data_IF_064455885766
#
_entry.id   IF_064455885766
#
_cell.length_a   1.000
_cell.length_b   1.000
_cell.length_c   1.000
_cell.angle_alpha   90.00
_cell.angle_beta   90.00
_cell.angle_gamma   90.00
#
_symmetry.space_group_name_H-M   'P 1'
#
loop_
_entity.id
_entity.type
_entity.pdbx_description
1 polymer ?
#
# COMPACT_ATOMS: atom_id res chain seq x y z
N UNK A 1 -5.25 -6.73 -4.08
CA UNK A 1 -4.74 -8.24 -3.60
C UNK A 1 -3.57 -8.27 -3.64
N UNK A 2 -2.89 -8.47 -5.19
CA UNK A 2 -1.37 -8.66 -5.48
C UNK A 2 -0.59 -7.34 -4.60
N UNK A 3 -0.56 -6.19 -5.18
CA UNK A 3 0.17 -5.27 -4.58
C UNK A 3 -0.04 -5.28 -3.17
N UNK A 4 -0.77 -5.63 -2.12
CA UNK A 4 -0.72 -5.48 -0.74
C UNK A 4 0.15 -7.17 -0.27
N UNK A 5 -0.07 -8.11 -1.24
CA UNK A 5 0.85 -9.25 -0.86
C UNK A 5 2.14 -8.92 -1.31
N UNK A 6 2.67 -8.18 -1.87
CA UNK A 6 3.92 -8.13 -2.42
C UNK A 6 4.47 -6.74 -1.51
N UNK A 7 3.72 -5.83 -1.27
CA UNK A 7 4.19 -4.98 -0.02
C UNK A 7 4.47 -5.73 1.26
N UNK A 8 3.71 -6.67 1.64
CA UNK A 8 3.89 -7.34 2.65
C UNK A 8 4.86 -8.32 2.74
N UNK A 9 5.12 -8.81 1.90
CA UNK A 9 6.63 -9.99 1.40
C UNK A 9 7.57 -9.27 1.28
N UNK A 10 7.67 -8.39 0.45
CA UNK A 10 9.27 -7.04 0.30
C UNK A 10 10.32 -7.24 1.04
N UNK A 11 9.90 -7.06 2.13
CA UNK A 11 11.06 -7.08 3.24
C UNK A 11 11.89 -8.44 3.19
N UNK A 12 11.50 -9.81 2.21
CA UNK A 12 11.93 -11.05 2.21
C UNK A 12 12.71 -11.04 0.87
N UNK A 13 12.91 -10.06 0.20
CA UNK A 13 13.33 -9.94 -1.33
C UNK A 13 14.97 -10.32 -1.18
N UNK A 14 15.68 -11.04 -1.66
CA UNK A 14 17.21 -11.81 -1.20
C UNK A 14 17.87 -10.77 -2.54
N UNK A 15 17.84 -9.39 -2.08
CA UNK A 15 18.92 -8.66 -3.04
C UNK A 15 19.83 -7.43 -1.88
N UNK A 16 20.86 -8.27 -1.40
CA UNK A 16 21.87 -7.88 -1.01
C UNK A 16 22.43 -7.02 0.08
N UNK A 17 23.32 -6.99 0.84
CA UNK A 17 23.95 -6.44 1.97
C UNK A 17 23.20 -5.97 3.03
N UNK A 18 22.98 -6.40 3.88
CA UNK A 18 22.63 -6.44 5.70
C UNK A 18 24.13 -5.57 6.41
N UNK A 19 24.82 -5.07 5.81
CA UNK A 19 25.46 -4.20 6.56
C UNK A 19 24.71 -3.55 7.33
N UNK A 20 25.11 -4.08 8.93
CA UNK A 20 24.03 -3.52 10.02
C UNK A 20 23.65 -2.19 10.14
N UNK A 21 22.44 -1.52 10.63
CA UNK A 21 21.63 -0.71 10.82
C UNK A 21 20.98 -0.99 11.54
N UNK A 22 20.93 0.08 12.68
CA UNK A 22 19.63 -0.29 14.00
C UNK A 22 18.39 0.35 13.33
N UNK A 23 17.44 -0.52 13.21
CA UNK A 23 15.94 -0.05 12.60
C UNK A 23 15.75 -1.33 11.70
N UNK A 24 16.15 -2.21 11.48
CA UNK A 24 15.42 -3.40 10.67
C UNK A 24 14.00 -4.11 11.19
N UNK A 25 14.03 -4.71 12.35
CA UNK A 25 12.77 -4.65 12.62
C UNK A 25 11.52 -3.82 12.51
N UNK A 26 11.67 -2.52 13.20
CA UNK A 26 10.49 -1.33 12.74
C UNK A 26 10.04 -1.21 11.14
N UNK A 27 11.46 -0.98 10.25
CA UNK A 27 10.88 -1.33 8.85
C UNK A 27 10.27 -2.47 8.26
N UNK A 28 10.64 -3.83 9.11
CA UNK A 28 10.00 -4.72 8.47
C UNK A 28 8.32 -5.12 9.01
N UNK A 29 8.55 -4.28 10.42
CA UNK A 29 7.07 -4.10 10.81
C UNK A 29 6.38 -3.23 10.05
N UNK A 30 6.72 -2.19 9.64
CA UNK A 30 5.61 -0.80 8.80
C UNK A 30 5.34 -1.28 7.86
N UNK A 31 6.04 -2.17 7.06
CA UNK A 31 6.29 -2.44 5.81
C UNK A 31 5.78 -3.79 5.73
N UNK A 32 5.39 -4.95 6.92
CA UNK A 32 4.09 -6.08 6.58
C UNK A 32 2.89 -5.88 7.13
N UNK A 33 2.88 -4.29 8.07
CA UNK A 33 1.72 -4.04 8.71
C UNK A 33 1.04 -2.95 7.43
N UNK A 34 1.78 -2.28 6.39
CA UNK A 34 1.20 -1.64 5.30
C UNK A 34 0.73 -2.87 4.94
N UNK A 35 1.28 -3.23 4.05
CA UNK A 35 0.84 -4.51 3.28
C UNK A 35 -0.24 -5.43 3.74
N UNK A 36 -0.58 -6.17 4.25
CA UNK A 36 -1.44 -6.45 5.71
C UNK A 36 -2.97 -5.85 5.15
N UNK A 37 -2.46 -4.09 5.98
CA UNK A 37 -3.80 -3.12 5.32
C UNK A 37 -4.22 -2.96 3.84
N UNK A 38 -3.41 -2.63 3.17
CA UNK A 38 -3.75 -2.75 1.57
C UNK A 38 -3.97 -4.06 1.79
N UNK A 39 -3.71 -5.18 1.74
CA UNK A 39 -4.36 -6.70 1.37
C UNK A 39 -5.39 -6.50 1.54
N UNK A 40 -6.17 -6.62 3.03
CA UNK A 40 -7.29 -6.35 3.94
C UNK A 40 -8.03 -5.56 3.21
N UNK A 41 -8.27 -4.16 2.75
CA UNK A 41 -8.77 -2.93 2.00
C UNK A 41 -9.13 -3.72 0.56
N UNK A 42 -8.20 -4.03 -0.25
CA UNK A 42 -8.63 -4.75 -1.26
C UNK A 42 -9.25 -6.28 -0.90
N UNK A 43 -9.58 -6.90 -0.19
CA UNK A 43 -10.49 -7.56 0.05
C UNK A 43 -12.20 -7.17 0.54
N UNK A 44 -11.77 -6.26 1.38
CA UNK A 44 -13.30 -5.61 1.57
C UNK A 44 -13.95 -5.28 0.13
N UNK A 45 -13.12 -4.95 -0.57
CA UNK A 45 -13.72 -4.58 -2.38
C UNK A 45 -14.19 -5.33 -2.89
N UNK A 46 -14.12 -6.39 -2.57
CA UNK A 46 -15.09 -7.71 -3.13
C UNK A 46 -16.16 -8.04 -2.36
N UNK A 47 -16.50 -7.70 -1.30
CA UNK A 47 -17.31 -7.50 -0.55
C UNK A 47 -18.56 -6.51 -0.69
N UNK A 48 -18.15 -5.35 -0.39
CA UNK A 48 -18.58 -4.05 -0.40
C UNK A 48 -17.57 -2.76 -0.77
N UNK A 49 -17.93 -2.53 -2.03
CA UNK A 49 -17.29 -1.65 -2.94
C UNK A 49 -17.92 -0.40 -1.99
N UNK A 50 -16.58 0.24 -1.61
CA UNK A 50 -17.05 1.71 -0.70
C UNK A 50 -16.31 2.93 -1.06
N UNK A 51 -16.36 3.80 -1.52
CA UNK A 51 -15.30 4.88 -2.10
C UNK A 51 -14.40 4.95 -0.76
N UNK A 52 -14.92 5.05 0.37
CA UNK A 52 -13.94 5.15 1.22
C UNK A 52 -12.72 4.35 1.31
N UNK A 53 -12.83 3.20 0.94
CA UNK A 53 -12.01 2.40 0.49
C UNK A 53 -10.62 2.76 -0.20
N UNK A 54 -11.12 3.53 -1.21
CA UNK A 54 -10.25 4.07 -2.31
C UNK A 54 -9.41 4.72 -1.53
N UNK A 55 -10.28 5.74 -0.71
CA UNK A 55 -9.22 6.99 -0.01
C UNK A 55 -8.17 6.52 1.13
N UNK A 56 -9.18 5.49 1.82
CA UNK A 56 -7.93 4.48 2.44
C UNK A 56 -6.75 4.15 1.55
N UNK A 57 -7.18 3.80 0.55
CA UNK A 57 -5.85 3.09 0.02
C UNK A 57 -5.00 4.08 -0.52
N UNK A 58 -5.46 5.37 -0.79
CA UNK A 58 -4.30 6.32 -0.71
C UNK A 58 -3.92 6.75 0.01
N UNK A 59 -4.30 6.93 1.12
CA UNK A 59 -3.40 7.22 2.45
C UNK A 59 -2.75 6.59 3.24
N UNK A 60 -2.76 5.22 2.67
CA UNK A 60 -1.95 4.29 3.12
C UNK A 60 -0.26 4.14 2.21
N UNK A 61 -1.25 4.14 1.13
CA UNK A 61 0.21 4.51 -0.36
C UNK A 61 0.79 5.57 -0.22
N UNK A 62 0.21 6.99 0.23
CA UNK A 62 1.19 8.18 1.00
C UNK A 62 1.90 8.08 2.06
N UNK A 63 1.53 6.60 2.58
CA UNK A 63 1.97 6.58 3.94
C UNK A 63 3.26 5.72 4.12
N UNK A 64 3.18 4.93 2.63
CA UNK A 64 4.58 3.94 1.92
C UNK A 64 5.46 4.88 1.66
N UNK A 65 4.88 5.87 0.94
CA UNK A 65 6.15 6.58 0.52
C UNK A 65 6.82 7.51 1.22
N UNK A 66 6.10 7.82 2.75
CA UNK A 66 6.59 8.91 3.57
C UNK A 66 7.25 8.11 4.47
N UNK A 67 7.08 7.08 4.91
CA UNK A 67 7.77 6.52 6.06
C UNK A 67 9.22 5.95 6.56
N UNK A 68 9.65 5.55 4.99
CA UNK A 68 11.09 5.58 5.25
C UNK A 68 11.89 6.80 5.42
N UNK A 69 11.22 7.95 5.43
CA UNK A 69 11.92 9.47 5.93
C UNK A 69 11.35 9.31 7.32
N UNK A 70 10.57 9.01 7.76
CA UNK A 70 9.97 9.45 9.31
C UNK A 70 10.06 8.12 10.27
N UNK A 71 10.55 7.50 9.37
CA UNK A 71 11.81 5.89 10.43
C UNK A 71 12.62 5.74 10.23
N UNK A 72 13.61 6.67 9.29
CA UNK A 72 15.21 6.32 9.44
C UNK A 72 15.84 5.96 8.81
N UNK A 73 15.27 4.34 8.01
CA UNK A 73 15.59 3.39 7.22
C UNK A 73 15.19 4.36 5.66
N UNK A 74 15.80 5.26 5.05
CA UNK A 74 15.61 6.07 3.75
C UNK A 74 17.53 5.91 3.40
N UNK A 75 18.24 5.14 3.93
CA UNK A 75 19.28 5.01 3.90
C UNK A 75 19.58 3.77 2.99
N UNK A 76 18.67 2.63 2.75
CA UNK A 76 18.50 1.31 1.98
C UNK A 76 17.76 1.73 0.78
N UNK A 77 18.54 2.40 -0.15
CA UNK A 77 17.86 2.66 -1.40
C UNK A 77 17.16 2.21 -2.76
N UNK A 78 17.54 0.52 -2.35
CA UNK A 78 16.48 0.08 -3.04
C UNK A 78 15.29 -0.44 -2.27
N UNK A 79 15.53 -0.52 -0.61
CA UNK A 79 13.91 -0.43 -0.02
C UNK A 79 13.06 0.29 -0.25
N UNK A 80 13.70 1.75 -0.07
CA UNK A 80 13.25 3.24 -0.61
C UNK A 80 12.90 3.24 -1.78
N UNK A 81 13.22 2.72 -2.90
CA UNK A 81 12.98 2.90 -4.03
C UNK A 81 11.62 2.11 -4.20
N UNK A 82 11.64 0.86 -3.61
CA UNK A 82 10.36 -0.28 -3.98
C UNK A 82 9.53 0.17 -3.19
N UNK A 83 9.84 1.17 -1.97
CA UNK A 83 8.33 1.20 -0.96
C UNK A 83 7.79 2.28 -1.51
N UNK A 84 8.50 3.62 -2.25
CA UNK A 84 7.76 4.70 -2.99
C UNK A 84 7.13 4.07 -4.41
N UNK A 85 7.71 3.29 -4.71
CA UNK A 85 7.33 2.76 -6.01
C UNK A 85 5.65 1.99 -5.90
N UNK A 86 5.92 0.74 -5.18
CA UNK A 86 4.38 0.73 -4.81
C UNK A 86 3.48 1.13 -4.15
N UNK A 87 4.12 2.61 -3.39
CA UNK A 87 3.23 3.47 -2.58
C UNK A 87 2.51 4.40 -3.63
N UNK A 88 3.48 5.25 -4.44
CA UNK A 88 2.71 5.76 -6.11
C UNK A 88 1.86 4.66 -6.52
N UNK A 89 1.96 3.84 -7.09
CA UNK A 89 0.89 2.51 -7.72
C UNK A 89 -0.31 2.70 -6.96
N UNK A 90 -0.31 2.16 -5.51
CA UNK A 90 -1.31 2.19 -4.56
C UNK A 90 -2.07 3.57 -4.07
N UNK A 91 -1.27 5.13 -4.54
CA UNK A 91 -1.35 5.88 -4.63
C UNK A 91 -2.52 6.45 -6.24
N UNK A 92 -2.01 6.18 -7.15
CA UNK A 92 -2.36 6.20 -8.78
C UNK A 92 -3.49 4.98 -8.51
N UNK A 93 -3.56 4.28 -8.69
CA UNK A 93 -4.44 3.09 -8.27
C UNK A 93 -6.00 4.28 -8.24
N UNK A 94 -5.72 4.33 -6.89
CA UNK A 94 -6.72 4.50 -5.71
C UNK A 94 -7.63 5.85 -6.49
N UNK A 95 -6.56 6.57 -6.63
CA UNK A 95 -6.83 8.12 -7.15
C UNK A 95 -7.67 7.91 -8.66
N UNK A 96 -7.40 7.02 -9.53
CA UNK A 96 -7.86 6.58 -10.35
C UNK A 96 -9.65 5.80 -10.37
N UNK A 97 -9.60 4.91 -9.20
CA UNK A 97 -11.17 4.22 -8.77
C UNK A 97 -11.65 5.52 -8.74
N UNK A 98 -11.34 6.59 -7.49
CA UNK A 98 -12.09 7.32 -7.25
C UNK A 98 -12.57 8.56 -8.41
N UNK A 99 -11.27 8.76 -9.33
CA UNK A 99 -12.40 9.50 -10.08
C UNK A 99 -13.32 8.99 -11.44
N UNK A 100 -13.06 7.44 -11.50
CA UNK A 100 -14.16 6.35 -11.95
C UNK A 100 -15.41 6.60 -10.94
N UNK A 101 -15.54 6.50 -10.34
CA UNK A 101 -16.43 6.00 -9.27
C UNK A 101 -17.03 7.19 -8.68
N UNK A 102 -16.61 8.64 -9.31
CA UNK A 102 -16.82 10.12 -8.95
C UNK A 102 -18.43 10.12 -9.20
N UNK A 103 -19.05 9.69 -10.36
CA UNK A 103 -20.30 10.03 -10.94
C UNK A 103 -21.25 8.75 -10.68
N UNK A 104 -20.85 7.40 -10.34
CA UNK A 104 -21.58 6.48 -10.07
C UNK A 104 -22.33 6.49 -8.03
N UNK A 105 -23.58 6.85 -8.03
CA UNK A 105 -24.45 6.18 -6.94
C UNK A 105 -23.74 5.51 -5.95
N UNK A 106 -23.94 5.26 -4.61
CA UNK A 106 -24.05 4.20 -3.57
C UNK A 106 -24.53 2.96 -3.89
N UNK A 107 -25.77 3.13 -4.68
CA UNK A 107 -26.71 2.38 -5.24
C UNK A 107 -25.79 1.46 -6.39
N UNK A 108 -24.93 2.04 -6.98
CA UNK A 108 -24.44 1.70 -8.47
C UNK A 108 -23.30 0.56 -8.23
N UNK A 109 -22.61 1.19 -6.97
CA UNK A 109 -21.33 0.59 -6.76
C UNK A 109 -22.05 -0.93 -6.17
N UNK A 110 -23.10 -0.99 -5.45
CA UNK A 110 -23.10 -2.48 -4.89
C UNK A 110 -23.96 -3.12 -5.67
N UNK A 111 -24.17 -2.64 -6.96
CA UNK A 111 -24.49 -3.75 -8.13
C UNK A 111 -23.34 -4.40 -9.32
N UNK A 112 -22.17 -3.44 -9.04
CA UNK A 112 -20.94 -4.35 -9.61
C UNK A 112 -20.39 -5.28 -9.07
N UNK A 113 -20.74 -5.55 -7.80
CA UNK A 113 -20.28 -6.43 -6.93
C UNK A 113 -20.76 -7.71 -6.76
N UNK A 114 -22.00 -8.46 -7.50
CA UNK A 114 -22.69 -9.42 -8.11
C UNK A 114 -22.61 -10.54 -9.24
#
# INVERSE_FOLDING_TARGET
>A
MLLGALIAASPWFPIQDSSGIAGHDTMVLNTVAVGLVVFGLSQLEYVALQRWQEVATILVGLWLIVSPLVLGYSGEGFLRIYHTSLGAVAVILGVLQLWQDWDMSDQDLLKHGQ
#
